data_IF_850391198943
#
_entry.id   IF_850391198943
#
_cell.length_a   1.000
_cell.length_b   1.000
_cell.length_c   1.000
_cell.angle_alpha   90.00
_cell.angle_beta   90.00
_cell.angle_gamma   90.00
#
_symmetry.space_group_name_H-M   'P 1'
#
loop_
_entity.id
_entity.type
_entity.pdbx_description
1 polymer ?
#
# COMPACT_ATOMS: atom_id res chain seq x y z
N UNK A 1 -10.54 39.20 1.46
CA UNK A 1 -9.84 38.88 0.20
C UNK A 1 -8.67 37.70 1.32
N UNK A 2 -9.23 36.63 2.03
CA UNK A 2 -8.12 35.55 2.08
C UNK A 2 -7.67 34.52 0.93
N UNK A 3 -6.94 34.38 0.61
CA UNK A 3 -6.11 33.85 -0.31
C UNK A 3 -6.01 32.63 -0.10
N UNK A 4 -6.93 31.74 -0.66
CA UNK A 4 -6.80 30.27 -0.19
C UNK A 4 -5.46 29.93 -1.33
N UNK A 5 -4.16 29.63 -0.30
CA UNK A 5 -3.09 28.94 -0.43
C UNK A 5 -3.68 27.26 -0.81
N UNK A 6 -3.06 26.94 -2.35
CA UNK A 6 -3.86 25.97 -2.56
C UNK A 6 -2.78 25.13 -1.57
N UNK A 7 -2.93 24.15 -1.12
CA UNK A 7 -1.61 23.00 -0.39
C UNK A 7 -1.15 22.49 -1.88
N UNK A 8 0.30 22.49 -1.69
CA UNK A 8 0.77 21.43 -2.63
C UNK A 8 0.56 19.87 -2.27
N UNK A 9 1.46 18.80 -3.01
CA UNK A 9 1.70 17.58 -2.55
C UNK A 9 3.01 17.59 -1.51
N UNK A 10 3.89 18.77 -1.89
CA UNK A 10 4.97 18.78 -1.35
C UNK A 10 5.11 19.44 0.35
N UNK A 11 3.72 20.03 0.00
CA UNK A 11 3.32 21.01 1.61
C UNK A 11 2.59 20.09 2.54
N UNK A 12 2.83 18.99 1.87
CA UNK A 12 1.93 17.76 2.56
C UNK A 12 2.98 16.77 3.25
N UNK A 13 4.07 16.71 3.24
CA UNK A 13 5.40 16.45 3.39
C UNK A 13 5.51 15.13 1.88
N UNK A 14 5.08 14.95 0.91
CA UNK A 14 5.74 14.11 -0.19
C UNK A 14 6.69 14.15 -0.58
N UNK A 15 7.39 13.35 -0.65
CA UNK A 15 8.79 13.18 -1.38
C UNK A 15 9.10 13.80 -2.83
N UNK A 16 9.61 14.70 -3.77
CA UNK A 16 10.02 15.58 -4.92
C UNK A 16 9.99 14.10 -5.60
N UNK A 17 10.49 13.09 -5.61
CA UNK A 17 10.57 12.48 -6.58
C UNK A 17 8.87 11.80 -6.86
N UNK A 18 7.80 11.73 -5.42
CA UNK A 18 6.46 11.08 -5.90
C UNK A 18 6.06 12.70 -6.52
N UNK A 19 6.11 13.79 -6.00
CA UNK A 19 5.55 14.71 -6.79
C UNK A 19 6.22 14.83 -8.53
N UNK A 20 7.08 14.44 -8.63
CA UNK A 20 7.43 14.84 -9.86
C UNK A 20 6.85 13.76 -10.57
N UNK A 21 6.31 12.52 -10.26
CA UNK A 21 5.77 11.26 -10.95
C UNK A 21 4.35 11.50 -11.11
N UNK A 22 4.07 12.06 -9.98
CA UNK A 22 2.46 12.69 -10.09
C UNK A 22 2.47 13.70 -10.87
N UNK A 23 3.15 14.72 -10.96
CA UNK A 23 2.42 15.72 -12.20
C UNK A 23 2.75 15.13 -13.77
N UNK A 24 3.69 14.17 -13.70
CA UNK A 24 4.40 13.41 -15.02
C UNK A 24 2.51 12.39 -15.39
N UNK A 25 1.94 11.96 -14.64
CA UNK A 25 0.60 11.88 -14.61
C UNK A 25 -0.18 12.47 -14.65
N UNK A 26 0.05 13.95 -14.67
CA UNK A 26 -1.17 14.83 -14.79
C UNK A 26 -1.74 15.00 -13.44
N UNK A 27 -1.35 14.99 -12.21
CA UNK A 27 -1.82 15.11 -11.10
C UNK A 27 -1.21 16.38 -10.31
N UNK A 28 -1.41 17.55 -10.82
CA UNK A 28 -0.85 18.61 -10.43
C UNK A 28 -1.60 19.08 -8.83
N UNK A 29 -2.29 18.48 -8.20
CA UNK A 29 -3.25 19.44 -6.90
C UNK A 29 -3.56 17.80 -5.91
N UNK A 30 -3.83 17.90 -5.23
CA UNK A 30 -4.04 17.40 -3.99
C UNK A 30 -5.80 17.48 -4.19
N UNK A 31 -6.27 16.19 -4.31
CA UNK A 31 -8.01 16.62 -4.09
C UNK A 31 -7.80 16.75 -2.41
N UNK A 32 -9.58 16.86 -2.00
CA UNK A 32 -9.76 17.38 -0.59
C UNK A 32 -10.07 15.78 0.29
N UNK A 33 -10.09 14.53 -0.16
CA UNK A 33 -9.88 13.17 0.31
C UNK A 33 -8.21 13.37 0.80
N UNK A 34 -7.37 13.97 -0.37
CA UNK A 34 -5.77 13.13 0.08
C UNK A 34 -5.17 14.85 0.94
N UNK A 35 -6.33 15.92 0.79
CA UNK A 35 -5.24 17.06 1.79
C UNK A 35 -6.01 16.66 3.04
N UNK A 36 -7.33 16.01 3.24
CA UNK A 36 -7.48 15.41 4.81
C UNK A 36 -6.46 13.86 4.94
N UNK A 37 -6.60 13.21 4.47
CA UNK A 37 -5.22 11.59 4.89
C UNK A 37 -4.20 12.39 5.00
N UNK A 38 -3.46 12.59 3.84
CA UNK A 38 -1.95 12.61 3.87
C UNK A 38 -1.36 13.25 5.19
N UNK A 39 -1.54 13.85 5.90
CA UNK A 39 -0.98 14.36 6.58
C UNK A 39 -1.06 13.48 8.21
N UNK A 40 -1.87 12.99 8.43
CA UNK A 40 -2.28 11.82 9.30
C UNK A 40 -1.18 10.21 8.86
N UNK A 41 -1.32 10.06 7.59
CA UNK A 41 -0.58 9.20 6.89
C UNK A 41 0.62 9.19 6.69
N UNK A 42 1.36 10.43 6.66
CA UNK A 42 2.93 11.13 6.23
C UNK A 42 3.42 10.67 7.62
N UNK A 43 2.72 11.73 8.54
CA UNK A 43 3.47 12.21 9.61
C UNK A 43 3.72 10.84 10.78
N UNK A 44 2.71 10.07 10.77
CA UNK A 44 2.54 9.27 11.96
C UNK A 44 3.96 8.12 11.43
N UNK A 45 4.87 8.34 10.44
CA UNK A 45 5.68 7.24 10.12
C UNK A 45 7.02 8.43 10.27
N UNK A 46 7.11 9.99 10.46
CA UNK A 46 8.33 10.46 11.13
C UNK A 46 9.05 10.25 12.07
N UNK A 47 7.99 10.25 13.39
CA UNK A 47 7.90 10.48 14.78
C UNK A 47 8.90 8.78 15.05
N UNK A 48 9.99 8.36 14.74
CA UNK A 48 11.11 8.08 15.21
C UNK A 48 12.10 8.10 15.93
N UNK A 49 11.37 9.00 17.26
CA UNK A 49 12.38 9.34 17.98
C UNK A 49 12.33 8.19 19.41
N UNK A 50 13.89 7.84 18.67
CA UNK A 50 13.97 6.48 19.17
C UNK A 50 13.90 6.75 21.37
N UNK A 51 13.53 7.48 21.61
CA UNK A 51 13.36 7.86 23.73
C UNK A 51 11.85 7.27 24.23
N UNK A 52 10.97 7.05 23.27
CA UNK A 52 9.86 6.86 23.65
C UNK A 52 9.69 5.71 23.74
N UNK A 53 9.98 4.71 24.32
CA UNK A 53 9.36 3.44 24.46
C UNK A 53 8.33 2.83 24.90
N UNK A 54 7.46 3.68 25.30
CA UNK A 54 5.93 4.32 25.75
C UNK A 54 5.31 3.93 24.45
N UNK A 55 5.61 4.18 23.29
CA UNK A 55 4.70 4.29 22.33
C UNK A 55 4.87 3.11 21.27
N UNK A 56 5.00 1.91 22.01
CA UNK A 56 4.71 0.35 21.61
C UNK A 56 3.11 -0.17 21.45
N UNK A 57 2.48 1.21 21.05
CA UNK A 57 0.59 1.13 20.57
C UNK A 57 1.03 0.59 19.05
N UNK A 58 0.10 0.26 18.88
CA UNK A 58 -0.03 -0.57 17.14
C UNK A 58 -0.37 0.56 16.29
N UNK A 59 0.66 0.65 14.77
CA UNK A 59 0.10 1.81 14.09
C UNK A 59 -1.46 2.12 13.89
N UNK A 60 -2.22 3.04 13.77
CA UNK A 60 -3.29 3.66 14.01
C UNK A 60 -4.16 3.19 12.48
N UNK A 61 -4.93 2.54 12.66
CA UNK A 61 -5.89 2.43 11.64
C UNK A 61 -6.70 3.37 11.43
N UNK A 62 -6.95 3.85 10.06
CA UNK A 62 -7.60 5.03 9.19
C UNK A 62 -8.77 4.62 8.12
N UNK A 63 -9.40 4.86 9.01
CA UNK A 63 -10.92 4.58 7.90
C UNK A 63 -11.21 6.23 7.37
N UNK A 64 -11.77 6.43 5.50
CA UNK A 64 -12.06 7.06 5.15
C UNK A 64 -13.29 6.63 4.35
N UNK A 65 -14.58 7.86 4.90
CA UNK A 65 -15.77 7.21 3.72
C UNK A 65 -15.50 8.83 2.94
N UNK A 66 -15.64 8.48 1.55
CA UNK A 66 -15.89 10.11 0.69
C UNK A 66 -16.57 8.74 -0.26
N UNK A 67 -17.29 9.65 -1.53
CA UNK A 67 -17.88 8.91 -2.96
C UNK A 67 -16.99 8.44 -3.85
N UNK A 68 -17.03 7.77 -4.38
CA UNK A 68 -16.60 7.27 -5.58
C UNK A 68 -16.21 8.63 -6.90
N UNK A 69 -14.29 8.44 -6.95
CA UNK A 69 -14.16 9.46 -7.64
C UNK A 69 -13.54 10.74 -6.95
N UNK A 70 -13.31 10.90 -5.35
CA UNK A 70 -12.97 11.80 -4.53
C UNK A 70 -11.20 11.67 -4.15
N UNK A 71 -10.55 10.44 -5.16
CA UNK A 71 -9.30 10.40 -4.97
C UNK A 71 -8.84 9.71 -3.86
N UNK A 72 -9.23 8.80 -3.36
CA UNK A 72 -9.02 7.91 -2.43
C UNK A 72 -8.30 7.25 -2.52
N UNK A 73 -7.71 6.18 -3.88
CA UNK A 73 -7.00 5.18 -4.17
C UNK A 73 -5.61 6.31 -4.19
N UNK A 74 -5.10 7.25 -4.31
CA UNK A 74 -4.34 7.96 -4.47
C UNK A 74 -3.97 8.01 -2.74
N UNK A 75 -4.65 8.75 -2.31
CA UNK A 75 -4.55 9.26 -0.98
C UNK A 75 -4.03 7.96 0.19
N UNK A 76 -4.07 6.32 -0.41
CA UNK A 76 -3.59 5.87 -0.05
C UNK A 76 -2.25 4.96 -0.71
N UNK A 77 -2.02 5.20 -1.84
CA UNK A 77 -1.16 4.88 -2.44
C UNK A 77 0.00 6.17 -2.16
N UNK A 78 -0.09 7.42 -2.36
CA UNK A 78 0.68 8.05 -2.64
C UNK A 78 1.78 7.43 -0.61
N UNK A 79 1.30 7.29 0.63
CA UNK A 79 2.09 6.85 1.70
C UNK A 79 2.82 5.65 0.95
N UNK A 80 2.29 4.65 0.92
CA UNK A 80 3.06 3.86 -0.03
C UNK A 80 4.23 3.64 -0.74
N UNK A 81 3.99 4.66 -1.58
CA UNK A 81 4.93 5.12 -2.24
C UNK A 81 6.02 5.56 -1.63
N UNK A 82 5.60 6.58 -0.72
CA UNK A 82 6.58 7.00 0.41
C UNK A 82 7.71 5.97 1.33
N UNK A 83 6.83 4.86 1.44
CA UNK A 83 7.75 3.66 2.07
C UNK A 83 8.67 3.46 1.51
N UNK A 84 8.22 2.71 -0.02
CA UNK A 84 9.05 2.25 -0.69
C UNK A 84 10.44 2.86 -1.08
N UNK A 85 10.23 4.29 -0.87
CA UNK A 85 11.38 5.32 -0.89
C UNK A 85 12.49 5.35 -0.29
N UNK A 86 11.62 5.22 1.15
CA UNK A 86 12.54 5.48 2.40
C UNK A 86 13.29 4.06 2.86
N UNK A 87 12.29 2.40 2.18
CA UNK A 87 13.16 1.58 2.39
C UNK A 87 14.29 1.18 1.37
N UNK A 88 14.01 1.62 0.05
CA UNK A 88 15.38 1.61 -0.55
C UNK A 88 16.39 2.42 -0.48
N UNK A 89 16.38 3.79 0.03
CA UNK A 89 17.19 4.47 0.56
C UNK A 89 17.98 4.06 1.40
N UNK A 90 16.89 3.58 3.08
CA UNK A 90 17.55 2.44 3.86
C UNK A 90 18.72 0.86 3.21
N UNK A 91 18.25 0.15 2.60
CA UNK A 91 18.78 -0.54 1.91
C UNK A 91 19.95 -0.36 0.89
N UNK A 92 20.11 1.38 0.55
CA UNK A 92 21.12 1.43 -0.46
C UNK A 92 22.60 2.10 0.60
N UNK A 93 22.18 1.90 1.84
CA UNK A 93 22.92 2.30 3.58
C UNK A 93 23.39 1.01 3.90
N UNK A 94 22.68 -0.20 3.54
CA UNK A 94 23.29 -1.32 4.15
C UNK A 94 23.84 -2.12 3.41
N UNK A 95 24.66 -2.82 4.01
CA UNK A 95 25.64 -3.72 3.90
C UNK A 95 24.88 -5.22 3.11
N UNK A 96 26.00 -5.26 1.65
CA UNK A 96 25.44 -6.94 0.49
C UNK A 96 25.14 -8.13 1.53
N UNK A 97 25.49 -8.02 2.81
CA UNK A 97 25.13 -9.19 3.29
C UNK A 97 23.88 -9.24 4.29
N UNK A 98 23.47 -7.92 4.41
CA UNK A 98 21.99 -7.57 5.54
C UNK A 98 20.88 -7.52 3.81
N UNK A 99 21.50 -7.32 2.75
CA UNK A 99 20.12 -7.01 1.64
C UNK A 99 18.97 -8.19 1.74
N UNK A 100 19.62 -9.40 1.59
CA UNK A 100 19.13 -10.47 1.68
C UNK A 100 17.53 -11.09 2.42
N UNK A 101 17.05 -9.99 3.18
CA UNK A 101 15.96 -10.26 4.17
C UNK A 101 15.11 -8.84 3.65
N UNK A 102 15.02 -8.29 2.70
CA UNK A 102 13.67 -7.15 2.66
C UNK A 102 13.27 -7.22 1.18
N UNK A 103 12.76 -8.20 0.61
CA UNK A 103 12.13 -8.87 -0.27
C UNK A 103 11.13 -9.37 -0.26
N UNK A 104 10.04 -8.81 1.22
CA UNK A 104 8.50 -9.28 1.57
C UNK A 104 7.75 -8.00 0.94
N UNK A 105 6.40 -8.45 0.48
CA UNK A 105 5.36 -7.57 0.05
C UNK A 105 5.22 -6.97 1.49
N UNK A 106 5.37 -5.57 1.65
CA UNK A 106 5.07 -4.44 2.53
C UNK A 106 3.72 -3.90 2.52
N UNK A 107 3.00 -4.08 1.59
CA UNK A 107 1.82 -2.61 1.04
C UNK A 107 0.97 -4.26 0.47
N UNK A 108 -0.54 -4.66 1.05
CA UNK A 108 -1.11 -5.79 0.05
C UNK A 108 -2.47 -4.41 0.48
N UNK A 109 -3.34 -4.64 -0.90
CA UNK A 109 -4.52 -4.18 -1.15
C UNK A 109 -5.58 -4.97 -1.54
N UNK A 110 -6.18 -4.84 -0.98
CA UNK A 110 -7.57 -5.72 -1.08
C UNK A 110 -9.16 -5.26 -1.72
N UNK A 111 -9.64 -5.80 -2.63
CA UNK A 111 -10.61 -5.23 -3.54
C UNK A 111 -11.62 -6.06 -3.93
N UNK A 112 -12.84 -5.86 -3.71
CA UNK A 112 -13.95 -6.74 -3.63
C UNK A 112 -14.36 -7.02 -5.14
N UNK A 113 -13.22 -6.62 -6.16
CA UNK A 113 -13.84 -7.10 -7.69
C UNK A 113 -12.38 -7.13 -7.96
N UNK A 114 -12.20 -8.06 -9.48
CA UNK A 114 -11.23 -7.74 -10.47
C UNK A 114 -11.00 -6.73 -11.11
N UNK A 115 -11.66 -6.48 -11.37
CA UNK A 115 -12.00 -4.67 -12.11
C UNK A 115 -11.22 -3.56 -11.13
N UNK A 116 -11.47 -3.32 -10.14
CA UNK A 116 -11.12 -2.30 -9.06
C UNK A 116 -9.78 -3.03 -9.03
N UNK A 117 -9.38 -3.84 -8.71
CA UNK A 117 -7.75 -4.40 -8.04
C UNK A 117 -7.05 -4.15 -9.49
N UNK A 118 -7.78 -4.03 -10.55
CA UNK A 118 -6.88 -4.31 -12.12
C UNK A 118 -6.68 -2.20 -12.66
N UNK A 119 -7.90 -1.61 -11.61
CA UNK A 119 -8.12 -0.36 -11.50
C UNK A 119 -7.17 0.68 -10.91
N UNK A 120 -6.66 0.00 -9.66
CA UNK A 120 -5.62 -0.01 -8.45
C UNK A 120 -4.02 0.11 -9.18
N UNK A 121 -4.03 -0.84 -9.77
CA UNK A 121 -2.46 -1.69 -10.46
C UNK A 121 -2.39 -0.63 -11.81
N UNK A 122 -2.99 -0.43 -12.22
CA UNK A 122 -3.26 0.51 -13.62
C UNK A 122 -3.03 1.80 -12.70
N UNK A 123 -3.41 2.73 -11.64
CA UNK A 123 -3.34 3.48 -11.03
C UNK A 123 -1.68 3.86 -11.06
N UNK A 124 -1.17 2.30 -9.87
CA UNK A 124 0.06 2.57 -9.61
C UNK A 124 1.28 2.64 -10.79
N UNK A 125 1.02 1.95 -12.00
CA UNK A 125 1.39 2.08 -13.13
C UNK A 125 2.23 3.36 -14.34
N UNK A 126 0.36 4.04 -13.93
CA UNK A 126 0.36 5.14 -14.47
C UNK A 126 1.20 6.32 -14.00
N UNK A 127 1.70 6.44 -11.87
CA UNK A 127 2.30 7.22 -11.28
C UNK A 127 3.57 6.77 -11.39
N UNK A 128 3.98 5.61 -11.48
CA UNK A 128 5.59 4.74 -11.22
C UNK A 128 6.13 4.17 -12.39
N UNK A 129 5.17 4.27 -13.26
CA UNK A 129 6.10 3.76 -14.43
C UNK A 129 5.85 2.23 -14.66
N UNK A 130 7.46 2.19 -15.60
CA UNK A 130 8.03 0.95 -15.53
C UNK A 130 8.35 -0.01 -14.14
N UNK A 131 8.64 0.69 -13.52
CA UNK A 131 9.00 0.77 -12.09
C UNK A 131 7.90 0.21 -11.22
N UNK A 132 6.96 1.16 -11.13
CA UNK A 132 5.70 0.36 -10.85
C UNK A 132 5.09 -0.95 -11.50
N UNK A 133 5.26 -1.43 -12.42
CA UNK A 133 4.94 -2.59 -12.90
C UNK A 133 5.65 -3.67 -12.27
N UNK A 134 6.84 -3.31 -11.82
CA UNK A 134 8.41 -4.24 -11.35
C UNK A 134 7.89 -4.80 -9.85
N UNK A 135 7.50 -3.59 -9.42
CA UNK A 135 6.92 -3.79 -7.94
C UNK A 135 5.85 -3.99 -7.24
N UNK A 136 4.72 -4.32 -8.10
CA UNK A 136 3.70 -4.66 -8.14
C UNK A 136 3.33 -5.68 -8.61
N UNK A 137 2.13 -6.78 -7.50
CA UNK A 137 1.48 -8.09 -8.28
C UNK A 137 0.52 -7.94 -8.19
N UNK A 138 -0.52 -8.08 -9.45
CA UNK A 138 -1.79 -8.94 -9.16
C UNK A 138 -2.26 -9.88 -8.84
N UNK A 139 -2.73 -10.36 -8.09
CA UNK A 139 -3.40 -11.57 -7.52
C UNK A 139 -4.80 -11.31 -7.63
N UNK A 140 -5.51 -12.23 -9.06
CA UNK A 140 -7.46 -11.70 -9.20
C UNK A 140 -7.79 -13.79 -9.39
N UNK A 141 -9.02 -13.92 -9.10
CA UNK A 141 -9.76 -14.96 -9.65
C UNK A 141 -9.50 -14.78 -10.95
N UNK A 142 -10.10 -16.50 -11.99
CA UNK A 142 -9.93 -16.21 -13.50
C UNK A 142 -8.70 -16.28 -13.86
N UNK A 143 -7.59 -15.36 -13.27
CA UNK A 143 -6.23 -15.20 -13.89
C UNK A 143 -5.55 -16.71 -13.77
N UNK A 144 -5.18 -17.25 -14.67
CA UNK A 144 -3.78 -18.09 -14.34
C UNK A 144 -3.39 -18.04 -13.02
N UNK A 145 -3.39 -19.06 -12.19
CA UNK A 145 -2.94 -19.06 -10.49
C UNK A 145 -1.11 -19.46 -11.01
N UNK A 146 -1.07 -20.37 -11.93
CA UNK A 146 0.80 -20.67 -11.58
C UNK A 146 1.31 -19.45 -12.55
N UNK A 147 1.24 -18.78 -13.05
CA UNK A 147 1.64 -17.80 -13.79
C UNK A 147 1.72 -16.13 -12.57
N UNK A 148 0.41 -16.33 -12.03
CA UNK A 148 0.52 -15.17 -10.58
C UNK A 148 1.70 -15.24 -9.79
N UNK A 149 1.69 -17.04 -9.16
CA UNK A 149 2.59 -17.83 -8.50
C UNK A 149 4.00 -17.69 -8.79
N UNK A 150 4.61 -17.68 -10.30
CA UNK A 150 5.55 -17.07 -10.73
C UNK A 150 6.47 -15.84 -10.65
N UNK A 151 4.75 -14.21 -10.81
CA UNK A 151 5.12 -13.52 -10.47
C UNK A 151 5.54 -12.99 -8.94
N UNK A 152 5.09 -13.88 -8.26
CA UNK A 152 5.47 -13.74 -6.73
C UNK A 152 6.84 -14.12 -6.46
N UNK A 153 6.95 -15.18 -7.01
CA UNK A 153 8.19 -15.76 -7.06
C UNK A 153 9.61 -15.27 -7.54
N UNK A 154 9.30 -14.80 -8.59
CA UNK A 154 10.62 -14.05 -9.71
C UNK A 154 10.71 -12.68 -8.99
N UNK A 155 9.54 -11.59 -9.09
CA UNK A 155 9.80 -10.31 -8.63
C UNK A 155 9.75 -10.21 -7.52
N UNK A 156 9.29 -10.82 -6.12
CA UNK A 156 9.50 -10.53 -5.29
C UNK A 156 8.77 -8.98 -4.96
N UNK A 157 7.35 -8.90 -5.07
CA UNK A 157 6.90 -7.04 -5.31
C UNK A 157 6.93 -7.02 -3.86
N UNK A 158 6.88 -5.46 -3.92
CA UNK A 158 6.66 -4.57 -2.81
C UNK A 158 4.55 -4.65 -2.40
N UNK A 159 4.52 -4.30 -3.95
CA UNK A 159 3.00 -4.32 -3.16
C UNK A 159 2.13 -5.57 -3.90
N UNK A 160 1.20 -5.73 -3.23
CA UNK A 160 0.38 -6.66 -4.21
C UNK A 160 -0.99 -6.37 -3.71
N UNK A 161 -1.93 -6.22 -5.06
CA UNK A 161 -2.91 -6.04 -5.29
C UNK A 161 -3.55 -6.86 -5.47
N UNK A 162 -4.80 -6.97 -5.20
CA UNK A 162 -5.71 -8.27 -5.31
C UNK A 162 -7.43 -8.67 -4.64
N UNK A 163 -7.94 -9.49 -5.24
CA UNK A 163 -9.14 -10.00 -4.61
C UNK A 163 -9.23 -11.42 -3.58
N UNK A 164 -9.88 -11.03 -2.21
CA UNK A 164 -9.75 -11.61 -1.34
C UNK A 164 -9.74 -13.07 -1.20
N UNK A 165 -10.38 -14.20 -2.26
CA UNK A 165 -9.96 -15.40 -2.56
C UNK A 165 -8.26 -15.81 -2.95
N UNK A 166 -7.95 -14.90 -4.11
CA UNK A 166 -6.87 -15.00 -4.57
C UNK A 166 -6.02 -15.07 -3.63
N UNK A 167 -6.05 -13.90 -2.92
CA UNK A 167 -4.96 -13.39 -1.86
C UNK A 167 -4.86 -14.58 -0.92
N UNK A 168 -6.11 -14.87 0.03
CA UNK A 168 -5.58 -16.39 0.69
C UNK A 168 -5.93 -17.40 0.20
N UNK A 169 -6.04 -17.92 -1.50
CA UNK A 169 -5.27 -19.24 -1.89
C UNK A 169 -3.91 -18.87 -1.86
N UNK A 170 -2.89 -17.67 -2.41
CA UNK A 170 -1.77 -17.92 -2.39
C UNK A 170 -1.09 -17.46 -0.86
N UNK A 171 -1.63 -17.27 -0.21
CA UNK A 171 -1.22 -17.50 1.45
C UNK A 171 -1.17 -18.60 1.93
N UNK A 172 -2.33 -19.85 1.55
CA UNK A 172 -2.33 -20.71 2.14
C UNK A 172 -1.37 -21.79 1.13
N UNK A 173 -1.01 -21.71 0.24
CA UNK A 173 -0.12 -22.34 -0.13
C UNK A 173 0.84 -21.82 -0.15
N UNK A 174 1.45 -21.13 1.08
CA UNK A 174 2.67 -20.51 1.32
C UNK A 174 4.04 -19.87 0.11
N UNK A 175 2.79 -19.49 -0.84
CA UNK A 175 3.07 -18.79 -2.16
C UNK A 175 3.90 -17.33 -1.80
N UNK A 176 2.52 -16.51 -0.97
CA UNK A 176 2.43 -15.35 -0.46
C UNK A 176 2.50 -14.90 0.74
N UNK A 177 4.15 -14.65 1.15
CA UNK A 177 4.28 -14.18 2.61
C UNK A 177 4.07 -13.10 2.95
N UNK A 178 3.06 -13.14 3.97
CA UNK A 178 2.30 -11.95 4.74
C UNK A 178 2.29 -10.98 5.73
N UNK A 179 4.11 -11.85 6.22
CA UNK A 179 3.96 -11.44 7.75
C UNK A 179 4.53 -10.42 7.93
N UNK A 180 5.64 -9.91 6.69
CA UNK A 180 6.63 -8.51 6.63
C UNK A 180 5.30 -7.30 6.13
N UNK A 181 3.68 -7.81 5.94
CA UNK A 181 3.19 -6.69 5.04
C UNK A 181 2.74 -5.68 6.54
N UNK A 182 3.52 -4.45 6.39
CA UNK A 182 3.06 -3.00 6.86
C UNK A 182 1.93 -2.29 7.10
N UNK A 183 1.15 -2.39 5.62
CA UNK A 183 0.27 -1.56 5.19
C UNK A 183 -0.73 -2.61 4.58
N UNK A 184 -1.97 -2.60 5.24
CA UNK A 184 -2.91 -3.56 4.82
C UNK A 184 -4.46 -2.68 4.37
N UNK A 185 -4.61 -2.41 3.08
CA UNK A 185 -5.60 -1.11 2.49
C UNK A 185 -6.68 -2.30 1.98
N UNK A 186 -7.95 -1.82 2.75
CA UNK A 186 -9.17 -2.64 2.51
C UNK A 186 -9.86 -1.57 1.67
N UNK A 187 -9.88 -1.77 -0.03
CA UNK A 187 -10.87 -0.61 -0.79
C UNK A 187 -12.11 -1.49 -1.02
N UNK A 188 -13.16 -0.50 -0.57
CA UNK A 188 -14.85 -0.70 -0.95
C UNK A 188 -14.78 -1.47 0.75
N UNK A 189 -14.45 -1.31 1.44
CA UNK A 189 -14.76 -2.33 3.06
C UNK A 189 -16.48 -2.72 3.13
N UNK A 190 -17.11 -2.18 3.36
CA UNK A 190 -18.63 -2.61 2.89
C UNK A 190 -18.65 -3.39 2.43
N UNK A 191 -18.23 -3.64 0.87
CA UNK A 191 -18.61 -4.53 0.24
C UNK A 191 -17.72 -5.60 0.71
N UNK A 192 -16.48 -5.76 1.02
CA UNK A 192 -15.42 -6.61 1.32
C UNK A 192 -15.49 -7.49 2.41
N UNK A 193 -16.98 -6.69 3.68
CA UNK A 193 -17.00 -7.24 4.94
C UNK A 193 -18.24 -8.07 4.73
N UNK A 194 -18.92 -8.07 3.32
CA UNK A 194 -20.09 -8.97 3.37
C UNK A 194 -19.80 -10.23 3.22
N UNK A 195 -20.91 -11.04 3.58
CA UNK A 195 -20.90 -12.05 3.73
C UNK A 195 -20.16 -13.64 2.97
N UNK A 196 -19.49 -12.99 1.66
CA UNK A 196 -19.00 -13.92 0.33
C UNK A 196 -18.06 -13.95 1.16
N UNK A 197 -16.96 -12.66 1.66
CA UNK A 197 -15.73 -12.55 1.66
C UNK A 197 -15.17 -12.93 3.23
N UNK A 198 -16.26 -13.03 4.02
CA UNK A 198 -16.00 -13.24 5.50
C UNK A 198 -14.66 -13.89 5.70
N UNK A 199 -14.88 -15.32 5.37
CA UNK A 199 -13.87 -16.16 5.43
C UNK A 199 -12.67 -15.51 5.16
N UNK A 200 -12.31 -15.16 3.85
CA UNK A 200 -10.87 -15.05 3.48
C UNK A 200 -10.51 -13.24 3.79
N UNK A 201 -11.48 -12.82 4.15
CA UNK A 201 -10.90 -11.13 4.71
C UNK A 201 -10.59 -11.70 6.03
N UNK A 202 -10.88 -12.66 6.61
CA UNK A 202 -11.09 -13.36 8.44
C UNK A 202 -9.06 -13.57 8.07
N UNK A 203 -9.03 -14.69 7.27
CA UNK A 203 -7.86 -15.22 7.20
C UNK A 203 -6.55 -14.54 6.37
N UNK A 204 -7.28 -13.19 6.10
CA UNK A 204 -5.94 -12.11 5.07
C UNK A 204 -5.73 -10.90 6.63
N UNK A 205 -6.85 -10.73 7.56
CA UNK A 205 -6.70 -9.96 8.51
C UNK A 205 -5.58 -10.47 9.76
N UNK A 206 -5.94 -11.94 9.75
CA UNK A 206 -5.48 -13.10 10.68
C UNK A 206 -4.11 -12.94 10.45
N UNK A 207 -3.47 -13.16 9.70
CA UNK A 207 -2.41 -13.59 8.92
C UNK A 207 -1.31 -12.21 8.63
N UNK A 208 -1.78 -11.26 7.76
CA UNK A 208 -0.74 -10.14 7.64
C UNK A 208 -0.50 -9.38 8.56
N UNK A 209 0.76 -8.91 8.46
CA UNK A 209 1.29 -7.79 9.36
C UNK A 209 1.91 -8.85 11.17
N UNK A 210 1.55 -10.25 10.96
CA UNK A 210 2.19 -10.72 12.19
C UNK A 210 3.82 -10.14 13.14
N UNK A 211 4.59 -10.40 11.70
CA UNK A 211 6.14 -10.18 11.69
C UNK A 211 6.36 -8.85 12.08
N UNK A 212 5.47 -7.51 12.21
CA UNK A 212 5.73 -6.07 11.85
C UNK A 212 5.92 -5.79 13.46
N UNK A 213 7.22 -4.99 13.91
CA UNK A 213 7.15 -4.48 15.33
C UNK A 213 6.34 -3.50 15.19
N UNK A 214 5.51 -3.38 16.25
CA UNK A 214 4.35 -2.08 16.53
C UNK A 214 3.02 -2.35 15.66
N UNK A 215 2.84 -3.23 14.54
CA UNK A 215 1.67 -3.87 14.12
C UNK A 215 1.43 -3.27 12.80
N UNK A 216 0.85 -3.61 11.86
CA UNK A 216 0.09 -2.97 10.74
C UNK A 216 -0.73 -1.91 10.62
N UNK A 217 -0.65 -0.81 9.77
CA UNK A 217 -1.72 -0.38 9.44
C UNK A 217 -2.66 -0.68 8.29
N UNK A 218 -4.18 -0.13 9.08
CA UNK A 218 -5.43 -0.98 8.21
C UNK A 218 -5.91 0.64 7.39
#
# INVERSE_FOLDING_TARGET
SSSSSSSSFADLGVPKQIVDALRAAGIEKPSVAQLAALPELIDSRTSEDENDAARSQSMPSIAMQSHTGSGKTLAYLIPIFCDILREEEAMEKMDRNQKRHVNDVRAMIVAPSQELAMQIVRTIETVLGPYGRDITQQLIGGANARRQEQGLRKKRPFIVVGTPGRIAEMSRMGVLKTHGVSTLVIDEADDLLASNFRRDMARINEHCGKGVKGGRRT
#
